data_IF_810524771253
#
_entry.id   IF_810524771253
#
_cell.length_a   1.000
_cell.length_b   1.000
_cell.length_c   1.000
_cell.angle_alpha   90.00
_cell.angle_beta   90.00
_cell.angle_gamma   90.00
#
_symmetry.space_group_name_H-M   'P 1'
#
loop_
_entity.id
_entity.type
_entity.pdbx_description
1 polymer ?
#
# COMPACT_ATOMS: atom_id res chain seq x y z
N UNK A 1 -13.26 -1.33 9.70
CA UNK A 1 -12.82 -2.20 9.96
C UNK A 1 -13.33 -3.51 9.10
N UNK A 2 -12.53 -4.43 8.51
CA UNK A 2 -12.93 -5.80 7.85
C UNK A 2 -12.43 -6.71 8.90
N UNK A 3 -13.31 -7.84 8.87
CA UNK A 3 -12.42 -9.09 10.14
C UNK A 3 -12.70 -10.12 8.55
N UNK A 4 -11.10 -10.29 8.79
CA UNK A 4 -10.48 -11.24 7.37
C UNK A 4 -10.62 -12.73 8.21
N UNK A 5 -10.29 -13.10 9.00
CA UNK A 5 -10.48 -14.33 9.86
C UNK A 5 -10.47 -14.25 11.46
N UNK A 6 -11.32 -15.64 11.92
CA UNK A 6 -10.96 -16.37 13.44
C UNK A 6 -9.59 -16.39 13.74
N UNK A 7 -8.42 -15.79 14.67
CA UNK A 7 -7.38 -16.43 14.65
C UNK A 7 -7.05 -17.51 15.82
N UNK A 8 -7.90 -17.27 17.25
CA UNK A 8 -8.28 -17.89 18.31
C UNK A 8 -9.89 -18.45 18.42
N UNK A 9 -9.52 -18.30 19.75
CA UNK A 9 -10.92 -18.07 20.79
C UNK A 9 -10.90 -16.62 21.04
N UNK A 10 -11.92 -15.86 20.73
CA UNK A 10 -12.17 -14.34 20.83
C UNK A 10 -10.90 -13.43 20.25
N UNK A 11 -10.45 -13.89 19.62
CA UNK A 11 -9.07 -13.27 18.57
C UNK A 11 -9.02 -13.38 17.09
N UNK A 12 -9.31 -11.91 16.69
CA UNK A 12 -9.92 -11.94 15.20
C UNK A 12 -8.54 -11.16 14.34
N UNK A 13 -8.40 -11.36 13.14
CA UNK A 13 -7.41 -10.48 12.23
C UNK A 13 -8.51 -9.38 11.72
N UNK A 14 -7.77 -8.63 12.13
CA UNK A 14 -8.88 -7.39 11.50
C UNK A 14 -8.12 -6.66 10.58
N UNK A 15 -8.28 -5.48 9.51
CA UNK A 15 -8.20 -5.05 8.32
C UNK A 15 -8.59 -3.75 8.60
N UNK A 16 -7.76 -3.00 8.65
CA UNK A 16 -8.26 -1.13 8.75
C UNK A 16 -8.45 -0.63 7.23
N UNK A 17 -9.71 -0.61 6.61
CA UNK A 17 -9.85 -0.67 5.32
C UNK A 17 -9.43 1.03 4.95
N UNK A 18 -9.25 1.88 5.75
CA UNK A 18 -8.60 3.26 5.57
C UNK A 18 -7.99 3.50 5.80
N UNK A 19 -6.73 3.09 5.83
CA UNK A 19 -5.48 2.56 6.42
C UNK A 19 -4.57 2.12 5.75
N UNK A 20 -5.02 0.68 5.74
CA UNK A 20 -4.56 -0.36 4.73
C UNK A 20 -3.38 -1.45 5.52
N UNK A 21 -3.59 -1.35 7.21
CA UNK A 21 -3.00 -2.18 7.93
C UNK A 21 -3.51 -3.27 8.45
N UNK A 22 -3.07 -3.92 9.00
CA UNK A 22 -3.92 -5.46 9.33
C UNK A 22 -3.11 -5.39 11.10
N UNK A 23 -3.84 -5.93 11.97
CA UNK A 23 -4.22 -6.40 13.03
C UNK A 23 -4.99 -7.31 14.12
N UNK A 24 -4.21 -7.61 14.84
CA UNK A 24 -5.31 -9.23 15.44
C UNK A 24 -5.85 -8.34 17.00
N UNK A 25 -7.16 -8.63 17.36
CA UNK A 25 -8.13 -7.75 18.20
C UNK A 25 -8.88 -8.96 18.72
N UNK A 26 -8.79 -8.48 20.11
CA UNK A 26 -10.10 -9.50 20.77
C UNK A 26 -11.12 -8.88 19.97
N UNK A 27 -12.55 -10.06 20.59
CA UNK A 27 -13.84 -9.86 19.74
C UNK A 27 -14.52 -8.44 20.70
N UNK A 28 -14.16 -7.85 22.02
CA UNK A 28 -14.72 -7.26 22.71
C UNK A 28 -13.73 -5.62 22.50
N UNK A 29 -12.94 -5.86 21.82
CA UNK A 29 -12.97 -4.08 20.95
C UNK A 29 -13.57 -3.69 19.74
N UNK A 30 -14.31 -4.97 19.39
CA UNK A 30 -15.14 -4.33 18.23
C UNK A 30 -16.52 -4.94 18.64
N UNK A 31 -16.97 -3.28 17.35
CA UNK A 31 -18.48 -3.27 17.43
C UNK A 31 -18.76 -3.42 16.23
N UNK A 32 -20.57 -3.36 15.86
CA UNK A 32 -21.18 -3.78 14.81
C UNK A 32 -21.07 -2.08 13.86
N UNK A 33 -20.73 -1.89 12.68
CA UNK A 33 -20.18 -0.66 12.36
C UNK A 33 -22.03 -0.65 11.74
N UNK A 34 -22.52 0.64 12.19
CA UNK A 34 -23.86 1.18 11.34
C UNK A 34 -23.66 1.67 10.34
N UNK A 35 -25.18 1.77 9.69
CA UNK A 35 -24.92 1.61 8.08
C UNK A 35 -24.45 3.08 7.40
N UNK A 36 -24.67 4.05 8.65
CA UNK A 36 -24.37 5.65 8.00
C UNK A 36 -22.94 5.75 7.91
N UNK A 37 -22.05 5.23 8.03
CA UNK A 37 -20.81 5.32 8.35
C UNK A 37 -20.10 3.94 7.20
N UNK A 38 -21.16 3.10 6.49
CA UNK A 38 -20.61 2.59 5.03
C UNK A 38 -20.88 3.40 3.80
N UNK A 39 -21.50 4.44 3.54
CA UNK A 39 -21.11 5.55 2.74
C UNK A 39 -20.35 5.57 1.98
N UNK A 40 -19.12 6.18 2.52
CA UNK A 40 -17.74 6.07 2.54
C UNK A 40 -16.87 5.14 1.85
N UNK A 41 -16.89 5.10 0.71
CA UNK A 41 -15.56 3.76 0.68
C UNK A 41 -14.43 4.05 1.07
N UNK A 42 -13.41 2.70 0.85
CA UNK A 42 -12.44 2.42 1.34
C UNK A 42 -11.31 3.49 1.30
N UNK A 43 -10.86 4.20 2.25
CA UNK A 43 -9.51 5.34 1.95
C UNK A 43 -8.36 4.55 1.51
N UNK A 44 -7.98 3.48 2.04
CA UNK A 44 -7.01 2.81 1.44
C UNK A 44 -6.47 1.59 0.55
N UNK A 45 -6.28 2.43 -0.77
CA UNK A 45 -5.96 1.53 -1.75
C UNK A 45 -4.76 1.08 -2.09
N UNK A 46 -5.04 -0.33 -2.57
CA UNK A 46 -3.20 -1.04 -2.80
C UNK A 46 -3.43 -0.62 -3.83
N UNK A 47 -1.49 -0.08 -3.94
CA UNK A 47 -0.83 0.40 -4.97
C UNK A 47 0.44 -0.77 -5.27
N UNK A 48 1.17 -0.58 -6.23
CA UNK A 48 2.82 -0.37 -6.55
C UNK A 48 3.26 0.60 -7.51
N UNK A 49 4.40 0.30 -7.40
CA UNK A 49 5.54 1.26 -8.19
C UNK A 49 5.73 0.30 -9.98
N UNK A 50 5.53 1.69 -10.67
CA UNK A 50 5.13 0.88 -12.20
C UNK A 50 6.69 1.06 -13.09
N UNK A 51 6.95 0.09 -13.87
CA UNK A 51 8.08 0.24 -14.50
C UNK A 51 9.68 -0.09 -13.75
N UNK A 52 9.12 -0.63 -12.42
CA UNK A 52 10.42 -1.05 -11.82
C UNK A 52 10.71 -2.51 -11.29
N UNK A 53 11.56 -3.12 -11.16
CA UNK A 53 11.30 -4.55 -10.43
C UNK A 53 12.62 -4.32 -9.17
N UNK A 54 12.70 -5.04 -7.84
CA UNK A 54 13.85 -5.58 -7.25
C UNK A 54 15.40 -5.79 -8.33
N UNK A 55 16.50 -5.57 -7.81
CA UNK A 55 17.55 -6.79 -8.44
C UNK A 55 17.93 -7.67 -8.23
N UNK A 56 17.10 -8.43 -6.99
CA UNK A 56 17.55 -9.72 -6.45
C UNK A 56 16.09 -10.07 -6.85
N UNK A 57 15.50 -11.43 -6.23
CA UNK A 57 14.86 -11.93 -6.59
C UNK A 57 12.97 -11.37 -6.07
N UNK A 58 13.62 -10.38 -4.76
CA UNK A 58 12.63 -9.71 -3.78
C UNK A 58 13.17 -8.36 -3.57
N UNK A 59 12.27 -7.52 -2.72
CA UNK A 59 12.95 -6.50 -2.03
C UNK A 59 13.55 -6.60 -0.50
N UNK A 60 14.52 -5.98 -0.56
CA UNK A 60 15.67 -6.22 0.49
C UNK A 60 14.79 -5.24 1.61
N UNK A 61 15.24 -5.93 2.92
CA UNK A 61 14.71 -5.12 4.02
C UNK A 61 15.22 -3.68 3.66
N UNK A 62 16.38 -3.58 3.59
CA UNK A 62 17.03 -1.69 3.10
C UNK A 62 16.43 -1.68 2.26
N UNK A 63 15.56 -1.81 1.37
CA UNK A 63 15.23 -1.39 0.02
C UNK A 63 13.44 -0.75 0.51
N UNK A 64 13.30 -1.41 1.58
CA UNK A 64 11.99 -1.80 2.04
C UNK A 64 11.77 -0.26 2.91
N UNK A 65 12.90 -0.32 3.78
CA UNK A 65 13.21 1.03 4.87
C UNK A 65 13.38 1.91 3.73
N UNK A 66 13.97 2.25 2.83
CA UNK A 66 14.46 2.98 2.08
C UNK A 66 13.71 4.07 1.38
N UNK A 67 12.55 3.66 0.77
CA UNK A 67 11.22 2.99 0.52
C UNK A 67 10.83 4.04 1.45
N UNK A 68 10.22 3.38 2.81
CA UNK A 68 9.62 4.38 3.44
C UNK A 68 10.37 5.54 3.98
N UNK A 69 11.56 5.89 3.67
CA UNK A 69 12.00 6.95 4.59
C UNK A 69 11.59 8.24 3.60
N UNK A 70 11.56 8.12 2.31
CA UNK A 70 11.56 8.39 0.65
C UNK A 70 9.36 9.00 1.14
N UNK A 71 8.88 8.39 1.43
CA UNK A 71 7.40 8.14 1.17
C UNK A 71 6.22 8.46 2.61
N UNK A 72 7.07 8.20 3.76
CA UNK A 72 6.12 8.54 5.05
C UNK A 72 5.97 9.82 5.14
N UNK A 73 5.25 10.38 6.12
CA UNK A 73 4.35 11.45 6.21
C UNK A 73 4.54 12.69 5.01
N UNK A 74 4.17 12.91 3.89
CA UNK A 74 4.70 13.48 2.74
C UNK A 74 3.17 13.32 1.45
N UNK A 75 3.28 14.34 1.07
CA UNK A 75 2.20 14.14 0.08
C UNK A 75 2.60 14.42 -1.10
N UNK A 76 2.55 13.35 -2.70
CA UNK A 76 2.75 13.22 -3.23
C UNK A 76 1.66 13.27 -4.74
N UNK A 77 2.24 13.84 -6.21
CA UNK A 77 1.37 13.68 -7.13
C UNK A 77 1.50 12.15 -7.62
N UNK A 78 0.60 11.22 -8.05
CA UNK A 78 0.87 10.07 -8.84
C UNK A 78 -0.09 10.43 -10.21
N UNK A 79 0.16 9.25 -11.07
CA UNK A 79 0.28 9.07 -12.42
C UNK A 79 -0.60 7.72 -12.19
N UNK A 80 -2.06 7.43 -12.31
CA UNK A 80 -2.72 6.20 -12.34
C UNK A 80 -1.84 5.21 -14.14
N UNK A 81 -1.45 4.78 -14.25
CA UNK A 81 -0.84 3.96 -15.26
C UNK A 81 -1.82 2.63 -15.21
N UNK A 82 -2.50 1.79 -14.92
CA UNK A 82 -2.87 0.72 -15.09
C UNK A 82 -3.85 0.10 -13.46
N UNK A 83 -5.12 -0.08 -13.50
CA UNK A 83 -5.85 -0.68 -12.46
C UNK A 83 -5.90 -2.25 -12.79
N UNK A 84 -5.92 -3.55 -11.96
CA UNK A 84 -5.98 -4.58 -12.05
C UNK A 84 -6.48 -5.42 -10.77
N UNK A 85 -7.68 -6.06 -10.98
CA UNK A 85 -8.09 -7.11 -10.15
C UNK A 85 -6.61 -7.69 -9.03
N UNK A 86 -7.16 -7.54 -7.70
CA UNK A 86 -6.26 -8.18 -6.88
C UNK A 86 -5.71 -9.59 -6.90
N UNK A 87 -4.30 -10.18 -6.92
CA UNK A 87 -4.20 -11.63 -7.57
C UNK A 87 -4.93 -12.32 -6.33
N UNK A 88 -4.29 -11.76 -4.93
CA UNK A 88 -5.10 -12.48 -3.81
C UNK A 88 -6.49 -12.50 -3.46
N UNK A 89 -7.15 -11.19 -3.62
CA UNK A 89 -8.63 -11.17 -3.28
C UNK A 89 -8.73 -10.30 -4.41
N UNK A 90 -9.53 -11.26 -5.86
CA UNK A 90 -9.75 -10.49 -7.20
C UNK A 90 -11.13 -9.83 -7.17
N UNK A 91 -11.99 -9.12 -5.48
CA UNK A 91 -12.70 -8.59 -5.38
C UNK A 91 -11.97 -6.87 -5.15
N UNK A 92 -10.57 -6.96 -4.49
CA UNK A 92 -9.81 -5.59 -4.91
C UNK A 92 -8.80 -5.14 -6.09
N UNK A 93 -9.18 -3.97 -5.94
CA UNK A 93 -8.05 -3.20 -7.35
C UNK A 93 -6.72 -2.84 -6.83
N UNK A 94 -5.48 -3.28 -7.10
CA UNK A 94 -4.37 -2.90 -7.05
C UNK A 94 -4.19 -1.84 -8.45
N UNK A 95 -3.30 -0.82 -7.87
CA UNK A 95 -3.17 0.09 -8.90
C UNK A 95 -1.49 0.36 -9.18
N UNK A 96 -1.07 0.63 -10.64
CA UNK A 96 -0.03 0.84 -11.08
C UNK A 96 0.51 1.91 -11.17
N UNK A 97 1.35 2.74 -9.96
CA UNK A 97 1.60 4.46 -10.02
C UNK A 97 2.95 4.71 -10.65
N UNK A 98 3.00 5.87 -11.22
CA UNK A 98 4.34 6.41 -11.12
C UNK A 98 4.11 7.24 -9.97
N UNK A 99 5.05 7.59 -9.12
CA UNK A 99 4.85 8.55 -7.56
C UNK A 99 5.95 9.74 -8.27
N UNK A 100 5.80 10.73 -7.82
CA UNK A 100 6.46 12.03 -7.43
C UNK A 100 5.91 12.85 -6.50
N UNK A 101 6.98 13.32 -6.05
CA UNK A 101 7.58 14.00 -4.61
C UNK A 101 7.55 15.40 -5.91
N UNK A 102 6.54 16.30 -4.40
CA UNK A 102 6.59 17.63 -5.16
C UNK A 102 7.00 18.16 -3.99
N UNK A 103 7.25 17.80 -2.99
CA UNK A 103 7.56 18.90 -1.56
C UNK A 103 9.03 18.97 -1.78
N UNK A 104 9.84 19.02 -2.84
CA UNK A 104 11.19 19.64 -2.95
C UNK A 104 11.12 20.73 -4.31
N UNK A 105 12.16 21.46 -4.71
CA UNK A 105 12.27 22.42 -5.32
C UNK A 105 12.23 21.82 -7.08
N UNK A 106 12.57 20.66 -6.86
CA UNK A 106 12.19 19.97 -8.38
C UNK A 106 11.36 18.30 -8.12
N UNK A 107 10.96 18.07 -9.49
CA UNK A 107 9.78 17.14 -9.17
C UNK A 107 11.00 15.56 -9.21
N UNK A 108 10.84 14.96 -8.13
CA UNK A 108 11.35 13.80 -7.55
C UNK A 108 10.81 12.34 -7.84
N UNK A 109 10.60 11.69 -9.23
CA UNK A 109 10.40 10.52 -9.29
C UNK A 109 10.52 9.06 -8.53
N UNK A 110 10.10 8.78 -7.67
CA UNK A 110 10.53 7.94 -7.26
C UNK A 110 11.12 6.39 -7.38
N UNK A 111 10.71 5.83 -8.32
CA UNK A 111 11.09 4.79 -9.56
C UNK A 111 12.51 4.98 -9.75
N UNK A 112 12.58 6.48 -10.36
CA UNK A 112 13.52 6.89 -10.96
C UNK A 112 14.77 6.83 -10.04
N UNK A 113 14.79 7.42 -8.71
CA UNK A 113 15.56 7.42 -7.52
C UNK A 113 15.65 6.00 -7.20
N UNK A 114 15.34 5.06 -6.79
CA UNK A 114 15.12 3.43 -6.78
C UNK A 114 16.39 3.00 -7.06
N UNK A 115 16.17 3.31 -8.90
CA UNK A 115 17.07 2.63 -9.85
C UNK A 115 18.41 3.32 -9.91
N UNK A 116 18.17 4.45 -9.68
CA UNK A 116 19.70 5.73 -9.36
C UNK A 116 20.24 5.31 -8.17
N UNK A 117 19.58 4.84 -6.85
CA UNK A 117 20.16 4.29 -5.70
C UNK A 117 20.63 2.92 -5.83
N UNK A 118 20.79 2.59 -6.94
CA UNK A 118 21.08 0.64 -7.28
C UNK A 118 20.03 0.12 -6.40
N UNK A 119 18.79 -0.02 -5.90
CA UNK A 119 17.93 -0.70 -5.50
C UNK A 119 17.13 -1.20 -6.42
N UNK A 120 16.87 -0.95 -8.02
CA UNK A 120 15.61 -1.06 -8.40
C UNK A 120 16.57 -1.12 -9.92
N UNK A 121 15.47 -2.12 -10.97
CA UNK A 121 16.37 -2.24 -11.90
C UNK A 121 14.93 -1.68 -13.12
N UNK A 122 14.60 -1.25 -14.22
CA UNK A 122 13.66 -0.68 -15.06
C UNK A 122 13.52 -1.89 -15.56
N UNK A 123 12.03 -2.34 -15.87
CA UNK A 123 11.75 -3.58 -16.67
C UNK A 123 11.77 -2.96 -17.83
N UNK A 124 12.14 -4.37 -18.72
CA UNK A 124 12.17 -3.81 -20.19
C UNK A 124 10.91 -4.28 -20.76
#
# INVERSE_FOLDING_TARGET
VCISSMIKENMVSVYFCDFGDVSVLPLNKLQPLKSEFLELPYQAIKARLVGIRPINVDWSVEDSLRFQELVVDKNFVSIVVESKPDGFSPADTVLGLKLIDVNTAEDIYIDRLLVEEGRATFID
#
